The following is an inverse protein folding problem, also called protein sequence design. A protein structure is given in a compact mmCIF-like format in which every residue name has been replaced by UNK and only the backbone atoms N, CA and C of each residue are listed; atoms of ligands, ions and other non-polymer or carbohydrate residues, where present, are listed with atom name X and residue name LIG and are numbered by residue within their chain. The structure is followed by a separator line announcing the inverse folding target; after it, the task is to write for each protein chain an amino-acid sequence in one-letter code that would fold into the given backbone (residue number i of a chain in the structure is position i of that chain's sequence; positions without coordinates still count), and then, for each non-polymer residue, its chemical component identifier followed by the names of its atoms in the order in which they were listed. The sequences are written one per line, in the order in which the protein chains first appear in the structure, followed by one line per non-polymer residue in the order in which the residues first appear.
data_IF_467877864718
#
_entry.id   IF_467877864718
#
_cell.length_a   1.000
_cell.length_b   1.000
_cell.length_c   1.000
_cell.angle_alpha   90.00
_cell.angle_beta   90.00
_cell.angle_gamma   90.00
#
_symmetry.space_group_name_H-M   'P 1'
#
loop_
_entity.id
_entity.type
_entity.pdbx_description
1 polymer ?
#
# COMPACT_ATOMS: atom_id res chain seq x y z
N UNK A 1 25.82 43.60 -32.20
CA UNK A 1 25.29 43.12 -31.30
C UNK A 1 25.86 41.95 -31.17
N UNK A 2 26.07 41.37 -30.09
CA UNK A 2 27.50 40.69 -29.50
C UNK A 2 27.31 39.00 -29.40
N UNK A 3 27.55 37.84 -30.55
CA UNK A 3 27.79 37.19 -30.36
C UNK A 3 27.98 36.33 -28.57
N UNK A 4 27.63 35.28 -27.69
CA UNK A 4 28.12 34.76 -26.93
C UNK A 4 28.76 33.52 -27.09
N UNK A 5 30.05 33.66 -26.72
CA UNK A 5 30.87 32.86 -26.89
C UNK A 5 30.63 31.02 -26.66
N UNK A 6 30.55 30.00 -27.27
CA UNK A 6 29.76 28.44 -26.72
C UNK A 6 31.27 28.25 -26.20
N UNK A 7 32.13 27.77 -24.76
CA UNK A 7 32.66 27.21 -24.23
C UNK A 7 32.35 25.97 -23.87
N UNK A 8 33.04 24.99 -24.68
CA UNK A 8 32.94 23.48 -24.77
C UNK A 8 34.64 22.97 -24.11
N UNK A 9 34.75 23.10 -22.48
CA UNK A 9 35.84 22.68 -21.89
C UNK A 9 35.70 21.11 -21.63
N UNK A 10 36.17 20.32 -22.57
CA UNK A 10 36.26 18.90 -22.25
C UNK A 10 37.62 18.27 -22.34
N UNK A 11 38.10 17.86 -20.67
CA UNK A 11 39.35 17.48 -20.24
C UNK A 11 38.63 16.74 -18.96
N UNK A 12 38.33 15.31 -19.15
CA UNK A 12 38.79 13.85 -18.76
C UNK A 12 40.03 14.13 -17.41
N UNK A 13 39.32 13.00 -16.33
CA UNK A 13 39.89 12.26 -15.96
C UNK A 13 41.23 12.80 -14.78
N UNK A 14 40.75 12.42 -13.41
CA UNK A 14 41.60 12.34 -12.47
C UNK A 14 41.53 10.58 -11.71
N UNK A 15 41.74 9.91 -12.62
CA UNK A 15 41.78 8.03 -11.49
C UNK A 15 42.14 8.56 -10.13
N UNK A 16 41.61 8.11 -9.27
CA UNK A 16 42.03 7.15 -8.10
C UNK A 16 41.30 6.15 -8.13
N UNK A 17 42.60 5.25 -8.22
CA UNK A 17 42.12 3.42 -8.29
C UNK A 17 41.86 3.40 -6.78
N UNK A 18 40.80 2.88 -6.24
CA UNK A 18 40.52 2.16 -5.11
C UNK A 18 39.41 1.48 -5.61
N UNK A 19 39.67 -0.04 -5.23
CA UNK A 19 38.56 -1.16 -5.01
C UNK A 19 37.24 -0.35 -4.69
N UNK A 20 36.60 0.39 -5.00
CA UNK A 20 35.25 0.53 -4.65
C UNK A 20 33.93 0.35 -5.38
N UNK A 21 33.30 0.19 -4.93
CA UNK A 21 32.13 -0.47 -5.98
C UNK A 21 31.30 0.98 -6.40
N UNK A 22 31.24 0.80 -7.58
CA UNK A 22 30.64 2.17 -8.31
C UNK A 22 29.46 2.55 -7.48
N UNK A 23 29.78 3.93 -7.23
CA UNK A 23 29.04 5.09 -6.65
C UNK A 23 27.31 4.58 -6.86
N UNK A 24 26.65 4.92 -6.08
CA UNK A 24 25.20 4.85 -6.40
C UNK A 24 24.49 5.62 -7.47
N UNK A 25 23.42 5.19 -8.39
CA UNK A 25 22.85 5.63 -8.63
C UNK A 25 22.00 6.46 -8.15
N UNK A 26 21.02 7.91 -8.61
CA UNK A 26 20.64 8.80 -7.85
C UNK A 26 19.10 8.09 -7.52
N UNK A 27 18.96 7.11 -8.33
CA UNK A 27 17.32 6.31 -7.82
C UNK A 27 17.63 5.28 -6.62
N UNK A 28 18.90 4.75 -6.50
CA UNK A 28 19.45 3.74 -5.70
C UNK A 28 19.25 4.52 -4.33
N UNK A 29 19.79 5.83 -4.46
CA UNK A 29 19.93 6.83 -3.20
C UNK A 29 18.65 7.08 -2.46
N UNK A 30 17.79 7.34 -3.27
CA UNK A 30 15.99 7.54 -3.29
C UNK A 30 15.31 6.27 -2.40
N UNK A 31 15.83 5.22 -3.24
CA UNK A 31 15.30 3.46 -2.85
C UNK A 31 15.38 3.59 -1.21
N UNK A 32 17.39 3.68 -1.04
CA UNK A 32 17.68 3.89 0.32
C UNK A 32 17.21 4.50 1.09
N UNK A 33 17.26 5.29 1.76
CA UNK A 33 16.25 6.73 2.28
C UNK A 33 15.35 6.61 2.13
N UNK A 34 14.75 5.90 1.72
CA UNK A 34 12.71 5.37 1.42
C UNK A 34 12.68 4.19 2.80
N UNK A 35 13.53 3.07 2.29
CA UNK A 35 13.41 2.27 3.49
C UNK A 35 14.24 2.61 5.16
N UNK A 36 15.21 3.64 4.64
CA UNK A 36 15.48 3.94 6.05
C UNK A 36 14.55 4.78 6.96
N UNK A 37 13.87 5.82 5.94
CA UNK A 37 12.65 6.26 6.63
C UNK A 37 11.69 5.69 7.40
N UNK A 38 11.30 4.41 6.68
CA UNK A 38 10.34 2.89 6.89
C UNK A 38 10.62 2.55 8.36
N UNK A 39 12.32 2.62 8.59
CA UNK A 39 13.20 1.44 9.44
C UNK A 39 13.06 2.37 10.53
N UNK A 40 13.58 4.17 10.73
CA UNK A 40 13.48 4.55 11.94
C UNK A 40 11.86 4.95 12.42
N UNK A 41 11.19 5.05 11.54
CA UNK A 41 10.25 5.47 12.20
C UNK A 41 8.97 4.38 13.25
N UNK A 42 9.68 2.92 12.91
CA UNK A 42 9.14 1.69 13.62
C UNK A 42 9.85 1.35 14.55
N UNK A 43 11.23 1.96 14.59
CA UNK A 43 12.69 1.72 15.87
C UNK A 43 12.53 2.57 16.84
N UNK A 44 12.44 3.92 16.38
CA UNK A 44 12.98 5.09 16.79
C UNK A 44 11.75 6.02 17.98
N UNK A 45 10.31 5.69 17.68
CA UNK A 45 9.17 6.82 18.25
C UNK A 45 7.97 6.20 18.34
N UNK A 46 7.60 5.10 17.34
CA UNK A 46 6.24 4.21 17.35
C UNK A 46 6.43 3.24 18.62
N UNK A 47 7.18 2.60 18.94
CA UNK A 47 7.05 1.61 19.93
C UNK A 47 7.13 1.89 21.07
N UNK A 48 7.85 3.39 21.39
CA UNK A 48 8.10 3.57 22.88
C UNK A 48 6.86 4.31 23.28
N UNK A 49 6.19 5.50 22.34
CA UNK A 49 4.87 5.98 22.72
C UNK A 49 3.73 4.87 22.91
N UNK A 50 3.30 3.88 22.09
CA UNK A 50 2.19 2.45 21.77
C UNK A 50 2.31 1.97 23.28
N UNK A 51 3.84 1.68 23.70
CA UNK A 51 3.85 0.58 24.61
C UNK A 51 4.23 1.94 26.10
N UNK A 52 4.02 3.10 26.21
CA UNK A 52 3.89 4.10 27.16
C UNK A 52 2.56 4.61 27.15
N UNK A 53 1.51 4.49 26.35
CA UNK A 53 -0.09 4.47 26.62
C UNK A 53 -0.38 2.74 26.54
N UNK A 54 -0.01 1.66 25.79
CA UNK A 54 -0.56 0.64 26.73
C UNK A 54 -0.41 0.56 27.83
N UNK A 55 0.78 0.45 28.81
CA UNK A 55 1.41 1.09 29.70
C UNK A 55 0.15 1.62 30.98
N UNK A 56 -0.02 2.71 30.18
CA UNK A 56 -1.18 3.71 30.79
C UNK A 56 -2.61 3.41 30.89
N UNK A 57 -3.10 2.96 29.76
CA UNK A 57 -4.68 2.37 30.12
C UNK A 57 -4.59 1.25 30.40
N UNK A 58 -3.53 0.19 30.42
CA UNK A 58 -3.33 -1.39 31.36
C UNK A 58 -3.38 -0.38 32.78
N UNK A 59 -2.82 0.28 33.37
CA UNK A 59 -2.62 0.40 34.87
C UNK A 59 -4.15 1.48 35.25
N UNK A 60 -4.76 2.19 34.19
CA UNK A 60 -6.06 2.85 34.47
C UNK A 60 -6.95 1.95 34.62
N UNK A 61 -7.67 0.93 33.64
CA UNK A 61 -8.05 -0.21 33.28
C UNK A 61 -7.67 -1.31 33.21
N UNK A 62 -7.70 -1.81 34.27
CA UNK A 62 -7.25 -3.36 34.45
C UNK A 62 -7.62 -4.67 33.20
N UNK A 63 -9.08 -4.40 33.46
CA UNK A 63 -9.78 -4.88 32.36
C UNK A 63 -9.26 -4.54 30.68
N UNK A 64 -8.66 -3.59 30.41
CA UNK A 64 -8.63 -3.37 28.90
C UNK A 64 -6.70 -3.94 28.48
N UNK A 65 -6.45 -4.50 29.86
CA UNK A 65 -4.85 -4.76 29.48
C UNK A 65 -4.67 -5.94 28.69
N UNK A 66 -5.79 -7.27 28.76
CA UNK A 66 -5.53 -8.46 28.00
C UNK A 66 -6.04 -7.85 26.14
N UNK A 67 -6.83 -6.39 25.95
CA UNK A 67 -7.07 -6.69 24.50
C UNK A 67 -6.19 -6.03 24.32
N UNK A 68 -5.39 -4.77 24.86
CA UNK A 68 -4.65 -3.58 24.36
C UNK A 68 -3.09 -4.42 24.31
N UNK A 69 -2.54 -5.88 24.84
CA UNK A 69 -1.74 -6.53 24.68
C UNK A 69 -0.69 -6.76 25.78
N UNK A 70 -1.32 -5.97 26.74
CA UNK A 70 -0.12 -6.27 28.35
C UNK A 70 -0.17 -7.85 28.94
N UNK A 71 0.82 -8.20 29.15
CA UNK A 71 1.46 -9.43 29.17
C UNK A 71 0.57 -9.72 30.61
N UNK A 72 -0.58 -10.49 30.73
CA UNK A 72 -0.70 -11.15 31.49
C UNK A 72 0.10 -13.16 31.31
N UNK A 73 0.12 -13.36 32.49
CA UNK A 73 1.36 -15.08 32.50
C UNK A 73 0.16 -15.66 32.31
N UNK A 74 -1.35 -16.12 32.43
CA UNK A 74 -1.91 -17.07 32.09
C UNK A 74 -3.35 -16.59 31.35
N UNK A 75 -3.09 -16.87 30.49
CA UNK A 75 -4.14 -16.73 29.76
C UNK A 75 -3.38 -17.69 27.72
N UNK A 76 -4.25 -19.12 27.84
CA UNK A 76 -4.50 -20.19 27.06
C UNK A 76 -5.22 -19.54 26.32
N UNK A 77 -5.09 -18.51 25.53
CA UNK A 77 -6.21 -17.75 24.41
C UNK A 77 -5.73 -19.02 22.90
N UNK A 78 -6.82 -19.75 22.94
CA UNK A 78 -7.06 -20.48 21.89
C UNK A 78 -7.09 -19.80 20.69
N UNK A 79 -6.27 -19.43 19.60
CA UNK A 79 -5.71 -18.91 18.36
C UNK A 79 -6.88 -19.57 17.17
N UNK A 80 -8.45 -19.07 17.87
CA UNK A 80 -9.01 -18.34 16.71
C UNK A 80 -8.82 -17.26 15.86
N UNK A 81 -7.81 -17.80 14.63
CA UNK A 81 -7.65 -16.87 13.83
C UNK A 81 -9.34 -16.66 12.90
N UNK A 82 -9.80 -15.14 13.39
CA UNK A 82 -11.01 -14.94 12.42
C UNK A 82 -10.62 -14.77 10.84
N UNK A 83 -10.51 -15.88 9.91
CA UNK A 83 -10.59 -15.66 8.61
C UNK A 83 -11.47 -14.57 8.06
N UNK A 84 -10.27 -14.00 7.07
CA UNK A 84 -10.75 -12.06 6.63
C UNK A 84 -12.40 -12.24 6.40
N UNK A 85 -13.34 -11.14 6.36
CA UNK A 85 -14.39 -11.65 6.29
C UNK A 85 -14.05 -11.28 5.05
N UNK A 86 -15.46 -12.62 3.98
CA UNK A 86 -15.07 -12.79 2.64
C UNK A 86 -15.69 -11.75 2.13
N UNK A 87 -15.50 -11.54 0.37
CA UNK A 87 -16.69 -10.50 -0.16
C UNK A 87 -18.20 -10.71 0.20
N UNK A 88 -18.79 -9.65 0.30
CA UNK A 88 -20.23 -9.42 0.63
C UNK A 88 -21.12 -10.42 -0.38
N UNK A 89 -21.85 -11.20 0.21
CA UNK A 89 -22.97 -12.21 -0.42
C UNK A 89 -23.61 -11.26 -1.62
N UNK A 90 -23.44 -12.04 -3.06
CA UNK A 90 -24.60 -11.28 -3.97
C UNK A 90 -25.80 -11.31 -3.88
N UNK A 91 -26.65 -10.37 -4.39
CA UNK A 91 -28.03 -10.47 -4.05
C UNK A 91 -28.27 -11.63 -4.66
N UNK A 92 -29.71 -12.31 -3.52
CA UNK A 92 -30.55 -13.47 -4.30
C UNK A 92 -31.17 -13.45 -5.60
N UNK A 93 -31.14 -12.20 -6.21
CA UNK A 93 -31.88 -11.39 -7.26
C UNK A 93 -31.01 -11.42 -8.53
N UNK A 94 -30.08 -11.61 -8.51
CA UNK A 94 -29.16 -11.00 -9.29
C UNK A 94 -29.39 -12.09 -10.99
N UNK A 95 -30.19 -13.35 -10.74
CA UNK A 95 -30.72 -13.75 -12.12
C UNK A 95 -31.78 -12.80 -13.15
N UNK A 96 -32.68 -12.36 -12.02
CA UNK A 96 -34.07 -11.84 -12.05
C UNK A 96 -32.71 -10.62 -12.81
N UNK A 97 -31.84 -9.69 -12.48
CA UNK A 97 -31.58 -8.39 -13.08
C UNK A 97 -30.56 -8.80 -14.33
N UNK A 98 -30.14 -9.79 -14.36
CA UNK A 98 -29.52 -10.32 -15.92
C UNK A 98 -29.97 -10.75 -16.66
N UNK A 99 -31.73 -11.40 -16.39
CA UNK A 99 -32.90 -11.39 -17.26
C UNK A 99 -33.63 -10.40 -18.05
N UNK A 100 -33.58 -9.56 -16.67
CA UNK A 100 -34.16 -8.20 -17.13
C UNK A 100 -33.53 -6.89 -18.06
N UNK A 101 -32.11 -7.05 -18.20
CA UNK A 101 -31.75 -6.48 -18.69
C UNK A 101 -31.14 -6.90 -20.16
N UNK A 102 -30.96 -8.60 -20.17
CA UNK A 102 -30.95 -9.18 -20.98
C UNK A 102 -32.12 -8.79 -22.68
N UNK A 103 -33.59 -8.96 -21.71
CA UNK A 103 -35.05 -8.00 -22.14
C UNK A 103 -34.31 -7.37 -22.50
N UNK A 104 -33.85 -5.88 -22.22
CA UNK A 104 -33.83 -4.48 -23.20
C UNK A 104 -32.75 -4.96 -24.10
N UNK A 105 -32.18 -5.76 -23.79
CA UNK A 105 -31.17 -5.54 -25.34
C UNK A 105 -32.02 -6.79 -26.10
N UNK A 106 -32.78 -7.18 -26.02
CA UNK A 106 -33.78 -7.93 -26.91
C UNK A 106 -34.53 -6.93 -27.52
N UNK A 107 -35.12 -6.46 -27.11
CA UNK A 107 -36.43 -5.54 -27.44
C UNK A 107 -35.87 -4.10 -28.68
N UNK A 108 -34.41 -3.50 -28.05
CA UNK A 108 -33.53 -2.40 -29.01
C UNK A 108 -32.81 -3.27 -29.87
N UNK A 109 -32.43 -4.82 -29.86
CA UNK A 109 -31.71 -5.40 -30.79
C UNK A 109 -32.75 -5.48 -32.22
N UNK A 110 -34.28 -5.68 -31.71
CA UNK A 110 -35.18 -6.22 -32.71
C UNK A 110 -35.67 -4.98 -33.36
N UNK A 111 -35.81 -3.50 -33.12
CA UNK A 111 -35.98 -2.81 -33.73
C UNK A 111 -34.63 -1.89 -34.35
N UNK A 112 -33.89 -2.03 -33.87
CA UNK A 112 -32.18 -1.60 -34.97
C UNK A 112 -31.93 -2.74 -35.71
N UNK A 113 -31.56 -3.85 -35.94
CA UNK A 113 -31.51 -5.07 -36.79
C UNK A 113 -32.61 -4.73 -38.35
N UNK A 114 -33.80 -4.41 -37.64
CA UNK A 114 -35.19 -4.06 -38.77
C UNK A 114 -34.53 -2.65 -38.99
N UNK A 115 -33.91 -1.75 -38.60
CA UNK A 115 -33.63 -0.20 -39.13
C UNK A 115 -32.38 -0.46 -40.28
N UNK A 116 -31.34 -1.45 -40.09
CA UNK A 116 -30.13 -1.46 -40.57
C UNK A 116 -30.34 -2.29 -41.78
N UNK A 117 -31.53 -3.09 -42.56
CA UNK A 117 -31.48 -3.21 -44.18
C UNK A 117 -32.46 -2.48 -45.21
N UNK A 118 -32.02 -1.19 -45.58
CA UNK A 118 -32.22 -0.49 -46.29
C UNK A 118 -31.44 0.30 -46.87
#
# INVERSE_FOLDING_TARGET
MSSPKKNNNSSSSSSSSSNSAPAPTFKEQLDNKAIESRIHENESEGSSVVKTVVDTISHVIPAAAPIIGGSNPDSKVEENKEEPAGPPHRPEHDTQIEEFVREQHRSTIADNVSSGME
#
